data_IF_317006506371
#
_entry.id   IF_317006506371
#
_cell.length_a   1.000
_cell.length_b   1.000
_cell.length_c   1.000
_cell.angle_alpha   90.00
_cell.angle_beta   90.00
_cell.angle_gamma   90.00
#
_symmetry.space_group_name_H-M   'P 1'
#
loop_
_entity.id
_entity.type
_entity.pdbx_description
1 polymer ?
#
# COMPACT_ATOMS: atom_id res chain seq x y z
N UNK A 1 6.93 -7.97 11.12
CA UNK A 1 7.42 -6.91 11.76
C UNK A 1 5.86 -6.96 13.10
N UNK A 2 6.29 -6.59 14.48
CA UNK A 2 5.50 -6.37 15.24
C UNK A 2 4.02 -6.11 15.07
N UNK A 3 3.49 -4.92 13.73
CA UNK A 3 2.51 -4.67 13.40
C UNK A 3 1.66 -5.89 12.82
N UNK A 4 2.57 -6.54 12.13
CA UNK A 4 1.75 -7.20 11.26
C UNK A 4 1.78 -8.84 12.19
N UNK A 5 2.14 -8.76 13.31
CA UNK A 5 1.71 -9.84 14.17
C UNK A 5 0.74 -9.45 14.90
N UNK A 6 0.53 -8.17 15.76
CA UNK A 6 -0.90 -7.58 16.09
C UNK A 6 -1.94 -7.67 15.09
N UNK A 7 -2.07 -7.11 13.80
CA UNK A 7 -2.94 -7.46 13.52
C UNK A 7 -3.41 -8.72 12.73
N UNK A 8 -2.51 -9.62 12.95
CA UNK A 8 -2.81 -11.27 13.04
C UNK A 8 -3.96 -11.58 14.51
N UNK A 9 -3.41 -10.99 15.41
CA UNK A 9 -3.61 -11.33 16.72
C UNK A 9 -5.12 -10.91 16.62
N UNK A 10 -5.01 -9.50 15.99
CA UNK A 10 -6.75 -8.66 15.94
C UNK A 10 -7.64 -9.75 15.52
N UNK A 11 -6.97 -10.33 13.92
CA UNK A 11 -8.42 -11.27 13.12
C UNK A 11 -8.65 -12.28 13.90
N UNK A 12 -7.43 -12.93 14.45
CA UNK A 12 -7.79 -14.06 15.30
C UNK A 12 -8.63 -13.95 16.89
N UNK A 13 -9.06 -12.99 17.13
CA UNK A 13 -9.59 -12.61 18.23
C UNK A 13 -11.21 -12.08 17.28
N UNK A 14 -11.41 -12.10 16.29
CA UNK A 14 -12.65 -11.82 15.52
C UNK A 14 -13.61 -12.96 15.71
N UNK A 15 -14.83 -13.08 15.58
CA UNK A 15 -15.60 -14.00 14.84
C UNK A 15 -15.50 -14.20 13.63
N UNK A 16 -15.48 -13.60 12.66
CA UNK A 16 -15.85 -13.14 10.93
C UNK A 16 -14.58 -12.39 10.84
N UNK A 17 -14.74 -12.17 9.29
CA UNK A 17 -14.04 -10.95 8.78
C UNK A 17 -14.09 -10.69 7.56
N UNK A 18 -14.64 -9.65 7.23
CA UNK A 18 -14.39 -8.80 5.86
C UNK A 18 -13.68 -9.51 4.69
N UNK A 19 -14.35 -9.38 3.75
CA UNK A 19 -13.81 -9.51 2.40
C UNK A 19 -12.33 -9.22 2.25
N UNK A 20 -12.28 -7.50 2.38
CA UNK A 20 -10.94 -7.78 2.21
C UNK A 20 -9.96 -8.20 3.50
N UNK A 21 -10.14 -7.69 4.93
CA UNK A 21 -9.65 -8.56 5.55
C UNK A 21 -9.38 -9.81 5.41
N UNK A 22 -10.07 -11.06 5.00
CA UNK A 22 -9.73 -12.51 5.02
C UNK A 22 -8.52 -12.22 3.63
N UNK A 23 -8.98 -11.52 2.65
CA UNK A 23 -7.82 -11.63 1.45
C UNK A 23 -6.57 -10.38 1.59
N UNK A 24 -6.32 -9.99 2.71
CA UNK A 24 -5.21 -9.45 3.29
C UNK A 24 -4.69 -10.37 4.37
N UNK A 25 -6.00 -11.35 4.81
CA UNK A 25 -5.19 -12.24 5.97
C UNK A 25 -4.56 -11.06 7.09
N UNK A 26 -5.15 -10.12 7.40
CA UNK A 26 -4.85 -9.59 8.63
C UNK A 26 -5.96 -8.30 9.01
N UNK A 27 -6.30 -7.73 10.54
CA UNK A 27 -7.31 -7.16 10.66
C UNK A 27 -6.32 -5.77 11.68
N UNK A 28 -6.90 -4.75 11.16
CA UNK A 28 -6.51 -3.58 11.99
C UNK A 28 -7.73 -3.22 12.23
N UNK A 29 -8.73 -3.25 12.07
CA UNK A 29 -9.98 -3.27 12.56
C UNK A 29 -10.99 -3.91 13.51
N UNK A 30 -11.94 -3.81 14.94
CA UNK A 30 -12.87 -4.38 15.41
C UNK A 30 -13.90 -3.71 15.17
N UNK A 31 -15.37 -4.49 14.90
CA UNK A 31 -16.40 -3.80 15.13
C UNK A 31 -17.59 -4.72 15.35
N UNK A 32 -18.38 -4.46 16.04
CA UNK A 32 -19.77 -5.33 16.58
C UNK A 32 -21.03 -5.55 15.27
N UNK A 33 -21.43 -6.38 15.30
CA UNK A 33 -22.31 -6.41 14.14
C UNK A 33 -23.52 -7.45 14.43
N UNK A 34 -24.61 -7.12 15.10
CA UNK A 34 -25.25 -7.58 15.74
C UNK A 34 -24.46 -8.74 17.33
N UNK A 35 -24.43 -10.01 16.82
CA UNK A 35 -23.79 -10.81 18.24
C UNK A 35 -22.30 -10.89 17.51
N UNK A 36 -22.25 -10.65 16.85
CA UNK A 36 -20.90 -11.26 15.91
C UNK A 36 -19.59 -10.36 16.20
N UNK A 37 -18.26 -10.30 16.65
CA UNK A 37 -17.45 -9.71 16.25
C UNK A 37 -16.82 -9.86 15.05
N UNK A 38 -16.64 -8.89 13.95
CA UNK A 38 -16.08 -8.92 13.12
C UNK A 38 -14.92 -7.76 12.96
N UNK A 39 -13.60 -8.85 12.10
CA UNK A 39 -12.67 -7.94 11.65
C UNK A 39 -12.23 -7.13 10.66
N UNK A 40 -11.88 -5.74 10.57
CA UNK A 40 -12.02 -5.34 9.36
C UNK A 40 -10.29 -4.85 8.63
N UNK A 41 -9.91 -4.23 7.72
CA UNK A 41 -8.63 -3.70 7.44
C UNK A 41 -9.50 -2.38 6.14
N UNK A 42 -8.95 -1.38 7.22
CA UNK A 42 -8.97 -0.08 6.42
C UNK A 42 -7.24 0.44 6.06
N UNK A 43 -6.24 -0.29 6.05
CA UNK A 43 -5.04 0.42 5.66
C UNK A 43 -5.50 0.92 4.12
N UNK A 44 -5.87 -0.52 3.11
CA UNK A 44 -5.94 0.31 1.76
C UNK A 44 -7.03 1.28 1.94
N UNK A 45 -7.93 1.39 2.48
CA UNK A 45 -8.83 2.22 2.42
C UNK A 45 -8.11 4.12 2.06
N UNK A 46 -7.36 4.09 3.89
CA UNK A 46 -6.01 4.90 3.84
C UNK A 46 -5.31 5.51 2.67
N UNK A 47 -4.80 4.12 2.24
CA UNK A 47 -3.45 4.86 1.20
C UNK A 47 -4.50 5.19 -0.26
N UNK A 48 -5.61 4.38 -0.57
CA UNK A 48 -6.33 4.98 -1.44
C UNK A 48 -6.60 6.31 -1.45
N UNK A 49 -7.15 6.48 -0.02
CA UNK A 49 -7.73 7.69 0.10
C UNK A 49 -6.68 9.01 -0.22
N UNK A 50 -5.48 8.64 0.74
CA UNK A 50 -4.42 9.66 0.75
C UNK A 50 -4.15 10.31 -0.97
N UNK A 51 -3.31 8.87 -1.45
CA UNK A 51 -3.22 9.54 -2.88
C UNK A 51 -3.93 9.76 -3.78
N UNK A 52 -5.22 9.24 -3.60
CA UNK A 52 -6.43 10.04 -5.12
C UNK A 52 -6.79 11.84 -4.12
N UNK A 53 -7.37 11.87 -2.88
CA UNK A 53 -8.04 12.74 -2.69
C UNK A 53 -7.13 13.88 -1.94
N UNK A 54 -6.02 13.19 -1.18
CA UNK A 54 -5.10 13.94 -0.53
C UNK A 54 -3.70 14.56 -1.36
N UNK A 55 -3.41 13.99 -2.27
CA UNK A 55 -2.32 14.08 -3.06
C UNK A 55 -2.59 14.52 -4.18
N UNK A 56 -4.18 14.30 -4.98
CA UNK A 56 -4.53 14.56 -6.08
C UNK A 56 -4.05 13.71 -7.41
N UNK A 57 -3.86 12.46 -7.09
CA UNK A 57 -3.41 11.48 -8.19
C UNK A 57 -4.27 10.62 -8.67
N UNK A 58 -4.62 10.53 -9.67
CA UNK A 58 -5.46 9.37 -10.24
C UNK A 58 -4.58 8.35 -10.53
N UNK A 59 -4.99 6.97 -10.09
CA UNK A 59 -3.92 6.05 -10.76
C UNK A 59 -4.75 4.98 -11.68
N UNK A 60 -5.81 5.50 -11.93
CA UNK A 60 -6.71 4.83 -13.06
C UNK A 60 -5.64 5.17 -14.69
N UNK A 61 -5.57 3.99 -15.28
CA UNK A 61 -4.89 3.36 -16.38
C UNK A 61 -2.94 3.79 -16.16
N UNK A 62 -2.67 3.61 -15.09
CA UNK A 62 -1.49 3.91 -14.35
C UNK A 62 -0.61 2.88 -14.35
N UNK A 63 0.90 3.02 -14.36
CA UNK A 63 1.53 1.60 -13.83
C UNK A 63 2.31 1.79 -13.07
N UNK A 64 1.99 0.80 -11.87
CA UNK A 64 2.34 1.04 -10.58
C UNK A 64 2.91 0.02 -10.16
N UNK A 65 4.77 0.09 -9.34
CA UNK A 65 5.42 -0.36 -8.51
C UNK A 65 5.16 -0.79 -7.38
N UNK A 66 5.17 -1.87 -6.59
CA UNK A 66 4.73 -2.01 -5.79
C UNK A 66 6.67 -2.67 -4.65
N UNK A 67 7.21 -1.98 -4.30
CA UNK A 67 8.52 -2.50 -3.30
C UNK A 67 8.14 -3.58 -2.64
N UNK A 68 8.48 -4.58 -2.02
CA UNK A 68 8.50 -5.84 -1.02
C UNK A 68 6.80 -6.39 -1.34
N UNK A 69 6.74 -8.02 -1.01
CA UNK A 69 5.66 -8.38 -0.88
C UNK A 69 5.08 -8.68 0.59
N UNK A 70 5.55 -8.24 1.58
CA UNK A 70 4.81 -8.05 3.23
C UNK A 70 3.36 -8.15 3.18
N UNK A 71 2.89 -7.63 4.34
CA UNK A 71 1.50 -7.82 4.39
C UNK A 71 1.08 -6.09 4.31
N UNK A 72 2.33 -5.36 4.70
CA UNK A 72 2.03 -3.86 3.77
C UNK A 72 1.65 -4.23 2.67
N UNK A 73 2.67 -4.65 1.59
CA UNK A 73 2.74 -4.90 0.17
C UNK A 73 1.24 -5.25 -0.26
N UNK A 74 0.99 -6.07 0.33
CA UNK A 74 -0.77 -7.15 0.03
C UNK A 74 -1.77 -6.20 0.44
N UNK A 75 -1.37 -5.07 1.48
CA UNK A 75 -2.84 -4.47 1.98
C UNK A 75 -2.82 -3.13 0.74
N UNK A 76 -1.67 -2.54 0.63
CA UNK A 76 -1.45 -1.37 -0.51
C UNK A 76 -1.97 -2.23 -1.88
N UNK A 77 -1.54 -3.52 -2.06
CA UNK A 77 -1.61 -3.86 -3.69
C UNK A 77 -3.55 -3.75 -3.84
N UNK A 78 -4.24 -4.41 -2.79
CA UNK A 78 -5.58 -4.71 -2.92
C UNK A 78 -6.26 -3.66 -2.63
N UNK A 79 -5.83 -2.19 -2.44
CA UNK A 79 -6.45 -0.64 -2.08
C UNK A 79 -6.42 -0.42 -3.50
N UNK A 80 -5.08 -0.45 -4.26
CA UNK A 80 -4.88 0.49 -5.05
C UNK A 80 -5.66 -0.50 -6.56
N UNK A 81 -5.65 -1.56 -6.51
CA UNK A 81 -6.19 -2.09 -7.58
C UNK A 81 -7.88 -1.61 -7.67
N UNK A 82 -8.44 -1.56 -6.39
CA UNK A 82 -9.51 -1.06 -6.62
C UNK A 82 -9.82 0.59 -7.52
N UNK A 83 -8.54 1.14 -7.46
CA UNK A 83 -8.64 2.61 -8.57
C UNK A 83 -8.14 2.27 -9.82
N UNK A 84 -8.11 0.98 -10.55
CA UNK A 84 -8.20 0.20 -11.94
C UNK A 84 -6.96 1.13 -12.37
N UNK A 85 -5.44 0.58 -12.10
CA UNK A 85 -4.50 1.23 -12.47
C UNK A 85 -4.48 -0.21 -13.73
N UNK A 86 -3.68 0.42 -14.53
CA UNK A 86 -2.96 -0.22 -16.09
C UNK A 86 -2.56 -1.36 -15.67
N UNK A 87 -1.46 -1.52 -14.63
CA UNK A 87 -0.19 -2.43 -14.18
C UNK A 87 -0.23 -2.14 -13.06
N UNK A 88 -0.57 -3.31 -12.11
CA UNK A 88 0.87 -3.33 -10.71
C UNK A 88 1.81 -4.71 -10.93
N UNK A 89 3.06 -3.95 -11.00
CA UNK A 89 3.74 -4.65 -10.61
C UNK A 89 4.20 -5.25 -9.46
N UNK A 90 4.61 -6.09 -9.02
CA UNK A 90 5.58 -6.41 -7.32
C UNK A 90 6.86 -6.79 -7.80
N UNK A 91 7.34 -6.39 -7.15
CA UNK A 91 8.87 -6.38 -7.15
C UNK A 91 9.16 -7.16 -5.71
N UNK A 92 9.80 -8.07 -5.67
CA UNK A 92 10.37 -8.12 -4.51
C UNK A 92 12.13 -9.25 -4.49
N UNK A 93 12.86 -8.97 -3.15
CA UNK A 93 14.00 -9.74 -3.44
C UNK A 93 13.99 -10.95 -3.80
N UNK A 94 12.51 -11.72 -2.96
CA UNK A 94 12.42 -13.09 -3.02
C UNK A 94 11.32 -13.07 -4.42
N UNK A 95 11.60 -13.78 -5.77
CA UNK A 95 10.78 -13.44 -6.45
C UNK A 95 9.09 -14.20 -5.84
N UNK A 96 10.09 -15.43 -5.69
CA UNK A 96 8.16 -16.63 -5.22
C UNK A 96 7.38 -16.01 -4.17
N UNK A 97 7.52 -14.85 -3.11
CA UNK A 97 6.84 -14.44 -2.78
C UNK A 97 5.93 -13.06 -3.55
N UNK A 98 6.22 -12.56 -4.43
CA UNK A 98 5.87 -11.95 -5.33
C UNK A 98 4.88 -12.29 -6.37
N UNK A 99 5.41 -13.87 -6.41
CA UNK A 99 4.32 -14.01 -7.43
C UNK A 99 2.98 -14.72 -6.29
N UNK A 100 3.36 -15.64 -5.22
CA UNK A 100 2.64 -15.77 -4.62
C UNK A 100 1.19 -14.23 -4.39
N UNK A 101 1.68 -13.17 -3.72
CA UNK A 101 0.87 -12.13 -4.06
C UNK A 101 0.13 -12.14 -5.21
N UNK A 102 0.91 -11.98 -6.31
CA UNK A 102 -0.02 -11.64 -7.50
C UNK A 102 -1.19 -13.01 -7.85
N UNK A 103 -0.53 -13.87 -7.57
CA UNK A 103 -1.64 -15.17 -7.21
C UNK A 103 -2.77 -14.86 -6.42
N UNK A 104 -2.77 -14.16 -5.58
CA UNK A 104 -4.05 -13.79 -4.29
C UNK A 104 -4.39 -12.28 -4.75
N UNK A 105 -4.10 -11.24 -5.85
CA UNK A 105 -4.73 -10.42 -6.64
C UNK A 105 -4.95 -10.56 -8.06
N UNK A 106 -5.02 -11.92 -8.22
CA UNK A 106 -5.64 -12.44 -9.59
C UNK A 106 -6.96 -13.17 -8.91
N UNK A 107 -7.23 -13.40 -8.07
CA UNK A 107 -8.13 -13.92 -7.47
C UNK A 107 -9.28 -13.10 -6.87
N UNK A 108 -8.76 -11.85 -6.60
CA UNK A 108 -9.61 -11.11 -5.91
C UNK A 108 -10.11 -10.24 -7.56
N UNK A 109 -9.03 -9.82 -8.39
CA UNK A 109 -9.36 -9.45 -9.94
C UNK A 109 -10.68 -10.24 -10.73
N UNK A 110 -10.71 -11.56 -10.45
CA UNK A 110 -11.52 -12.38 -11.26
C UNK A 110 -12.70 -12.26 -10.40
N UNK A 111 -12.89 -11.89 -9.11
CA UNK A 111 -14.22 -11.61 -8.14
C UNK A 111 -14.91 -10.15 -8.38
N UNK A 112 -14.03 -9.14 -8.40
CA UNK A 112 -14.43 -7.73 -8.76
C UNK A 112 -14.31 -7.11 -10.06
N UNK A 113 -13.88 -8.21 -11.05
CA UNK A 113 -14.49 -7.35 -12.47
C UNK A 113 -13.20 -6.63 -12.60
N UNK A 114 -12.35 -6.09 -11.93
CA UNK A 114 -10.67 -5.71 -12.05
C UNK A 114 -10.20 -5.90 -13.59
N UNK A 115 -9.50 -5.25 -13.99
CA UNK A 115 -8.53 -5.64 -15.22
C UNK A 115 -7.21 -5.25 -15.43
N UNK A 116 -6.30 -4.67 -14.59
CA UNK A 116 -5.20 -4.12 -14.18
C UNK A 116 -4.56 -5.64 -14.27
N UNK A 117 -3.69 -5.11 -15.34
CA UNK A 117 -2.24 -6.59 -15.31
C UNK A 117 -1.25 -6.65 -14.24
N UNK A 118 -1.26 -7.59 -13.68
CA UNK A 118 -0.79 -8.20 -12.32
C UNK A 118 0.55 -8.92 -12.89
N UNK A 119 2.06 -8.64 -12.36
CA UNK A 119 3.35 -8.51 -12.59
C UNK A 119 4.06 -9.03 -11.23
N UNK A 120 4.41 -10.15 -11.15
CA UNK A 120 5.45 -10.48 -10.32
C UNK A 120 7.03 -10.23 -11.00
N UNK A 121 8.07 -9.63 -10.19
CA UNK A 121 9.63 -9.26 -10.63
C UNK A 121 10.22 -9.72 -9.28
N UNK A 122 12.00 -9.54 -9.73
CA UNK A 122 12.69 -9.30 -8.43
C UNK A 122 12.97 -8.03 -8.81
N UNK A 123 13.99 -7.30 -7.52
CA UNK A 123 14.83 -6.12 -7.47
C UNK A 123 15.48 -6.12 -8.87
N UNK A 124 16.06 -7.43 -8.77
CA UNK A 124 17.26 -7.29 -9.97
C UNK A 124 17.02 -7.30 -11.09
N UNK A 125 15.90 -7.70 -11.97
CA UNK A 125 15.03 -8.04 -13.13
C UNK A 125 14.32 -7.23 -13.81
N UNK A 126 13.85 -6.48 -12.66
CA UNK A 126 12.41 -5.47 -12.93
C UNK A 126 13.02 -4.19 -14.33
N UNK A 127 13.93 -3.78 -14.07
CA UNK A 127 14.23 -2.92 -15.04
C UNK A 127 14.88 -3.74 -16.34
N UNK A 128 14.92 -4.98 -16.37
CA UNK A 128 14.85 -5.41 -17.76
C UNK A 128 13.62 -5.34 -18.28
N UNK A 129 12.33 -5.40 -17.53
CA UNK A 129 11.08 -5.57 -17.92
C UNK A 129 10.54 -3.98 -18.28
N UNK A 130 10.38 -3.06 -17.04
CA UNK A 130 10.47 -1.81 -17.18
C UNK A 130 11.12 -0.88 -17.36
N UNK A 131 11.20 0.66 -18.24
CA UNK A 131 12.08 1.24 -17.99
C UNK A 131 11.56 2.94 -17.34
N UNK A 132 10.59 2.67 -16.50
CA UNK A 132 10.15 3.29 -15.60
C UNK A 132 8.66 3.28 -15.21
N UNK A 133 7.99 3.64 -13.93
CA UNK A 133 6.54 3.90 -13.52
C UNK A 133 6.01 5.11 -13.11
N UNK A 134 4.56 5.49 -13.74
CA UNK A 134 4.02 6.36 -13.15
C UNK A 134 4.20 6.64 -11.39
N UNK A 135 4.07 5.56 -10.42
CA UNK A 135 3.96 5.27 -9.22
C UNK A 135 4.93 4.45 -8.69
N UNK A 136 5.54 4.93 -7.67
CA UNK A 136 6.61 3.50 -6.95
C UNK A 136 6.13 3.43 -5.59
N UNK A 137 5.96 2.70 -5.01
CA UNK A 137 5.27 2.75 -3.33
C UNK A 137 6.41 1.63 -2.58
N UNK A 138 6.71 2.24 -1.31
CA UNK A 138 7.73 1.45 -0.99
C UNK A 138 7.00 0.98 0.28
N UNK A 139 6.65 -0.44 0.35
CA UNK A 139 6.67 -1.29 1.14
C UNK A 139 7.15 -2.56 1.90
N UNK A 140 8.45 -2.17 1.65
CA UNK A 140 9.59 -2.74 2.39
C UNK A 140 9.79 -2.47 4.03
N UNK A 141 10.22 -3.12 4.42
CA UNK A 141 10.99 -2.66 6.00
C UNK A 141 12.02 -2.04 6.33
N UNK A 142 13.01 -2.16 4.84
CA UNK A 142 14.29 -1.22 5.00
C UNK A 142 14.03 0.48 4.79
N UNK A 143 13.00 1.02 4.54
CA UNK A 143 12.71 2.54 5.17
C UNK A 143 12.84 2.80 6.96
N UNK A 144 12.98 1.31 7.32
CA UNK A 144 13.16 1.53 9.09
C UNK A 144 14.35 2.00 9.04
N UNK A 145 15.31 1.31 8.08
CA UNK A 145 16.43 1.15 8.73
C UNK A 145 17.43 2.34 8.13
N UNK A 146 18.32 3.01 8.79
CA UNK A 146 18.89 4.08 8.92
C UNK A 146 20.37 3.94 7.49
N UNK A 147 20.18 5.47 6.71
CA UNK A 147 20.75 4.90 4.90
C UNK A 147 21.24 3.94 4.70
N UNK A 148 19.88 3.00 4.36
CA UNK A 148 19.85 1.66 3.26
C UNK A 148 18.78 2.46 2.40
N UNK A 149 19.58 2.34 0.85
CA UNK A 149 19.42 2.42 -0.20
C UNK A 149 18.35 1.00 -0.48
N UNK A 150 17.34 1.27 -1.40
CA UNK A 150 16.53 -0.03 -2.22
C UNK A 150 17.34 -0.45 -2.97
N UNK A 151 18.13 -1.78 -3.51
CA UNK A 151 18.33 -2.62 -4.40
C UNK A 151 17.49 -2.66 -5.50
N UNK A 152 17.42 -1.37 -6.00
CA UNK A 152 16.88 -1.20 -7.46
C UNK A 152 17.56 -0.11 -8.52
N UNK A 153 16.98 -0.29 -10.03
CA UNK A 153 17.82 0.78 -10.58
C UNK A 153 17.65 2.04 -10.09
N UNK A 154 18.15 3.51 -10.00
CA UNK A 154 17.86 4.39 -9.84
C UNK A 154 16.55 5.25 -11.16
N UNK A 155 17.06 4.64 -12.46
CA UNK A 155 16.31 5.33 -13.76
C UNK A 155 14.86 4.39 -13.76
N UNK A 156 14.13 3.69 -12.91
CA UNK A 156 12.75 3.88 -12.41
C UNK A 156 12.05 5.14 -12.01
N UNK A 157 13.20 5.61 -11.19
CA UNK A 157 12.15 7.08 -10.66
C UNK A 157 11.90 8.11 -11.75
N UNK A 158 12.79 7.63 -12.57
CA UNK A 158 12.64 9.09 -14.33
C UNK A 158 11.51 9.10 -14.55
N UNK A 159 10.22 10.43 -14.49
CA UNK A 159 8.99 10.71 -14.71
C UNK A 159 8.23 9.84 -13.93
N UNK A 160 8.56 9.57 -12.77
CA UNK A 160 7.50 8.87 -11.64
C UNK A 160 6.87 9.80 -11.35
N UNK A 161 5.32 10.17 -10.92
CA UNK A 161 4.85 11.48 -10.50
C UNK A 161 4.55 11.44 -9.45
N UNK A 162 4.92 10.07 -8.10
CA UNK A 162 4.89 9.81 -7.31
C UNK A 162 5.31 8.84 -6.75
N UNK A 163 6.00 8.77 -6.31
CA UNK A 163 7.51 7.84 -4.99
C UNK A 163 6.74 7.95 -3.35
N UNK A 164 6.02 6.97 -3.18
CA UNK A 164 5.35 6.67 -1.51
C UNK A 164 5.97 5.59 -0.62
N UNK A 165 6.00 6.14 0.27
CA UNK A 165 6.53 5.25 1.48
C UNK A 165 5.43 4.91 2.55
N UNK A 166 5.69 3.81 2.56
CA UNK A 166 3.99 3.60 3.91
C UNK A 166 4.62 3.71 4.90
N UNK A 167 5.90 3.83 5.23
CA UNK A 167 6.84 3.78 6.31
C UNK A 167 6.34 5.78 6.57
N UNK A 168 6.17 6.31 8.18
CA UNK A 168 6.25 7.23 7.85
C UNK A 168 7.52 7.48 9.24
N UNK A 169 7.65 8.89 8.87
CA UNK A 169 9.09 9.70 9.84
C UNK A 169 9.03 10.77 9.97
N UNK A 170 9.73 11.29 11.04
CA UNK A 170 9.59 12.96 11.29
C UNK A 170 10.77 13.62 10.26
N UNK A 171 11.40 12.95 9.50
CA UNK A 171 12.62 13.29 8.44
C UNK A 171 12.17 12.27 7.28
N UNK A 172 12.92 13.22 5.79
CA UNK A 172 12.42 11.95 4.67
C UNK A 172 13.65 10.68 4.79
N UNK A 173 12.85 9.70 4.39
CA UNK A 173 13.57 8.62 4.15
C UNK A 173 14.27 8.05 3.20
N UNK A 174 15.15 7.42 3.18
CA UNK A 174 15.99 7.25 2.25
C UNK A 174 15.25 7.00 1.27
N UNK A 175 14.37 6.08 1.11
CA UNK A 175 13.49 5.89 -0.26
C UNK A 175 13.48 7.08 -0.80
N UNK A 176 12.68 8.05 0.29
CA UNK A 176 12.13 9.64 -0.51
C UNK A 176 13.59 10.88 -1.26
N UNK A 177 14.62 10.37 0.03
CA UNK A 177 15.82 11.05 -0.94
C UNK A 177 16.13 9.80 -2.22
N UNK A 178 16.51 9.14 -2.51
CA UNK A 178 16.55 8.49 -3.68
C UNK A 178 15.68 8.78 -4.52
N UNK A 179 14.59 8.56 -4.45
CA UNK A 179 13.57 8.83 -5.54
C UNK A 179 13.61 10.59 -5.99
N UNK A 180 13.49 11.44 -4.71
CA UNK A 180 13.64 12.81 -5.40
C UNK A 180 14.82 12.73 -5.94
N UNK A 181 16.14 12.84 -5.14
CA UNK A 181 17.57 12.55 -6.48
C UNK A 181 17.68 12.35 -8.06
N UNK A 182 16.88 11.22 -8.07
CA UNK A 182 16.77 10.09 -9.25
C UNK A 182 15.21 10.69 -9.85
N UNK A 183 14.77 11.82 -10.30
CA UNK A 183 13.95 12.24 -11.14
C UNK A 183 12.37 11.83 -10.25
N UNK A 184 11.67 11.65 -9.34
CA UNK A 184 10.40 11.57 -9.13
C UNK A 184 10.13 13.33 -8.55
N UNK A 185 8.38 13.12 -8.49
CA UNK A 185 8.04 14.76 -9.17
C UNK A 185 7.90 14.38 -7.94
N UNK A 186 6.90 14.34 -7.32
CA UNK A 186 6.71 13.76 -5.58
C UNK A 186 7.31 12.82 -4.72
N UNK A 187 7.22 13.45 -3.37
CA UNK A 187 7.90 12.36 -2.40
C UNK A 187 7.01 12.41 -1.45
N UNK A 188 6.22 11.55 -0.66
CA UNK A 188 5.26 11.21 0.36
C UNK A 188 5.45 9.93 1.23
N UNK A 189 5.38 10.05 2.39
CA UNK A 189 5.61 8.84 3.44
C UNK A 189 3.81 8.86 3.85
N UNK A 190 4.02 7.72 4.50
CA UNK A 190 2.67 7.30 4.86
C UNK A 190 2.26 8.04 6.04
N UNK A 191 2.44 8.88 6.78
CA UNK A 191 0.91 9.84 7.15
C UNK A 191 0.09 10.14 6.72
N UNK A 192 -0.30 10.43 5.42
CA UNK A 192 -1.98 10.52 5.30
C UNK A 192 -2.62 9.20 4.80
N UNK A 193 -1.78 8.28 4.72
CA UNK A 193 -2.64 6.77 4.80
C UNK A 193 -2.77 6.56 6.22
N UNK A 194 -1.98 7.06 7.13
CA UNK A 194 -1.98 6.53 9.20
C UNK A 194 -3.29 7.41 9.08
N UNK A 195 -3.80 8.24 8.75
CA UNK A 195 -4.80 9.87 9.17
C UNK A 195 -5.93 9.03 8.48
N UNK A 196 -5.89 8.47 7.57
CA UNK A 196 -7.01 8.16 6.49
C UNK A 196 -7.39 6.82 7.08
N UNK A 197 -6.52 5.64 7.32
CA UNK A 197 -7.02 4.80 7.93
C UNK A 197 -7.60 5.02 9.16
N UNK A 198 -6.93 5.72 10.19
CA UNK A 198 -8.18 5.85 11.29
C UNK A 198 -9.49 6.79 11.04
N UNK A 199 -9.67 7.40 10.21
CA UNK A 199 -10.80 7.94 10.18
C UNK A 199 -11.80 6.92 9.63
N UNK A 200 -11.08 5.84 8.68
CA UNK A 200 -12.81 5.06 7.63
C UNK A 200 -12.55 4.36 9.46
N UNK A 201 -11.79 4.19 10.19
CA UNK A 201 -12.22 3.33 11.42
C UNK A 201 -13.32 3.55 12.50
N UNK A 202 -12.64 5.41 12.56
CA UNK A 202 -13.76 5.68 13.41
C UNK A 202 -14.73 5.87 12.63
N UNK A 203 -14.79 5.94 11.56
CA UNK A 203 -16.39 5.98 10.61
C UNK A 203 -17.26 4.68 11.40
N UNK A 204 -16.42 3.90 11.04
CA UNK A 204 -16.99 1.90 11.22
C UNK A 204 -17.23 2.12 12.78
N UNK A 205 -17.08 2.55 13.27
CA UNK A 205 -17.22 2.60 15.07
C UNK A 205 -18.46 3.55 15.46
N UNK A 206 -18.55 4.70 14.75
CA UNK A 206 -19.31 5.86 14.96
C UNK A 206 -20.41 6.00 13.95
N UNK A 207 -20.51 5.80 12.82
CA UNK A 207 -21.07 5.86 11.76
C UNK A 207 -20.87 7.35 11.00
N UNK A 208 -20.17 8.07 11.38
CA UNK A 208 -19.34 9.34 11.38
C UNK A 208 -18.03 9.80 10.85
N UNK A 209 -17.94 10.08 9.59
CA UNK A 209 -16.51 9.81 8.87
C UNK A 209 -16.12 11.58 9.67
N UNK A 210 -14.91 11.52 10.19
CA UNK A 210 -14.34 12.77 10.82
C UNK A 210 -13.33 13.13 9.60
N UNK A 211 -13.55 14.88 10.12
CA UNK A 211 -12.47 15.89 8.84
C UNK A 211 -11.10 15.46 9.43
N UNK A 212 -10.22 15.29 8.34
CA UNK A 212 -8.74 14.82 8.51
C UNK A 212 -7.82 15.84 8.23
N UNK A 213 -8.58 17.35 7.72
CA UNK A 213 -7.68 17.76 7.12
C UNK A 213 -6.56 19.04 8.20
N UNK A 214 -7.26 18.87 9.57
CA UNK A 214 -6.47 19.35 10.57
C UNK A 214 -5.53 18.38 11.22
N UNK A 215 -5.51 17.30 11.01
CA UNK A 215 -4.17 16.21 11.21
C UNK A 215 -3.59 16.13 10.04
N UNK A 216 -3.67 16.03 9.04
CA UNK A 216 -2.87 15.93 7.65
C UNK A 216 -2.07 16.98 7.87
N UNK A 217 -2.22 18.49 7.73
CA UNK A 217 -1.64 19.70 8.23
C UNK A 217 -0.52 19.59 9.29
N UNK A 218 -0.58 18.64 10.23
CA UNK A 218 0.37 18.62 11.36
C UNK A 218 1.90 17.72 10.51
N UNK A 219 2.33 18.09 9.34
CA UNK A 219 2.92 17.58 8.70
C UNK A 219 3.47 18.41 7.36
#
# INVERSE_FOLDING_TARGET
SIRRQRQMCIRDSSNDSSAKAQMIGASNNLYKKSDLIIGDNTDCIGLAKDINQNLGFDLYGKEILILGAGGAAKGAAFGLQDLNPKTICIANRTLEKAQELIKDLSLYRQSSGKNSNLIASSFNSIQDEFHSFDFIINATSMSTLENESLPIDPSLYVNCALAYDLAYSQADTQFMIDAQNNGAQLVSDGWGMLVEQGAASFETWTGKLPKTNNLLALR
#
